data_IF_123359073106
#
_entry.id   IF_123359073106
#
_cell.length_a   1.000
_cell.length_b   1.000
_cell.length_c   1.000
_cell.angle_alpha   90.00
_cell.angle_beta   90.00
_cell.angle_gamma   90.00
#
_symmetry.space_group_name_H-M   'P 1'
#
loop_
_entity.id
_entity.type
_entity.pdbx_description
1 polymer ?
#
# COMPACT_ATOMS: atom_id res chain seq x y z
N UNK A 1 10.96 -20.97 4.17
CA UNK A 1 11.88 -20.57 4.09
C UNK A 1 11.86 -19.17 4.62
N UNK A 2 12.58 -18.72 6.07
CA UNK A 2 12.26 -17.34 6.23
C UNK A 2 13.29 -16.63 5.71
N UNK A 3 12.97 -15.47 5.53
CA UNK A 3 14.25 -13.75 4.46
C UNK A 3 13.88 -13.61 5.37
N UNK A 4 14.90 -11.99 5.38
CA UNK A 4 14.67 -10.80 6.50
C UNK A 4 15.13 -9.68 4.89
N UNK A 5 14.73 -8.49 5.46
CA UNK A 5 15.12 -7.81 4.24
C UNK A 5 14.66 -6.41 5.14
N UNK A 6 15.72 -5.89 4.10
CA UNK A 6 16.07 -4.06 5.41
C UNK A 6 14.40 -3.59 5.23
N UNK A 7 13.71 -3.56 4.29
CA UNK A 7 12.98 -2.83 3.70
C UNK A 7 11.82 -3.59 2.62
N UNK A 8 10.46 -3.27 2.98
CA UNK A 8 9.73 -3.72 1.36
C UNK A 8 9.30 -2.66 0.55
N UNK A 9 10.07 -1.33 0.57
CA UNK A 9 9.80 0.10 -0.22
C UNK A 9 10.55 -0.29 -1.52
N UNK A 10 11.56 -0.67 -1.32
CA UNK A 10 12.68 -0.86 -2.18
C UNK A 10 12.94 -1.79 -3.44
N UNK A 11 12.81 -1.44 -4.80
CA UNK A 11 12.75 -2.52 -5.65
C UNK A 11 13.98 -3.11 -5.61
N UNK A 12 14.95 -3.39 -4.96
CA UNK A 12 16.16 -4.48 -4.73
C UNK A 12 15.34 -5.52 -4.10
N UNK A 13 14.71 -4.97 -2.81
CA UNK A 13 14.30 -5.71 -1.77
C UNK A 13 13.64 -6.79 -2.54
N UNK A 14 12.09 -6.19 -3.21
CA UNK A 14 11.20 -7.33 -3.67
C UNK A 14 12.10 -8.35 -4.65
N UNK A 15 12.56 -7.47 -5.37
CA UNK A 15 13.55 -8.93 -6.24
C UNK A 15 14.12 -10.05 -5.53
N UNK A 16 15.02 -9.18 -4.62
CA UNK A 16 15.86 -10.37 -3.55
C UNK A 16 14.90 -11.22 -3.23
N UNK A 17 13.62 -10.68 -2.79
CA UNK A 17 12.96 -11.84 -2.36
C UNK A 17 11.83 -12.98 -3.41
N UNK A 18 11.81 -12.49 -4.13
CA UNK A 18 12.02 -13.14 -5.99
C UNK A 18 12.57 -14.13 -6.10
N UNK A 19 14.27 -13.91 -6.21
CA UNK A 19 15.14 -14.60 -6.48
C UNK A 19 15.19 -15.48 -5.55
N UNK A 20 14.82 -15.70 -4.25
CA UNK A 20 14.58 -16.44 -3.04
C UNK A 20 12.99 -17.21 -2.96
N UNK A 21 12.17 -17.05 -3.21
CA UNK A 21 10.71 -17.18 -3.61
C UNK A 21 10.92 -18.73 -4.38
N UNK A 22 10.67 -19.97 -3.85
CA UNK A 22 10.29 -21.29 -4.22
C UNK A 22 9.22 -22.01 -4.06
N UNK A 23 8.25 -21.40 -3.35
CA UNK A 23 6.61 -21.95 -3.36
C UNK A 23 5.64 -21.19 -3.66
N UNK A 24 4.61 -21.69 -3.20
CA UNK A 24 3.51 -21.14 -4.20
C UNK A 24 2.76 -20.12 -3.54
N UNK A 25 3.25 -19.63 -2.45
CA UNK A 25 3.16 -18.47 -1.71
C UNK A 25 4.26 -17.53 -0.99
N UNK A 26 4.25 -16.74 -0.77
CA UNK A 26 5.11 -15.65 -0.04
C UNK A 26 4.24 -15.10 1.00
N UNK A 27 4.01 -14.87 1.95
CA UNK A 27 3.80 -14.40 2.75
C UNK A 27 4.92 -13.23 3.83
N UNK A 28 4.29 -12.42 3.61
CA UNK A 28 5.02 -10.67 4.16
C UNK A 28 4.49 -10.37 5.54
N UNK A 29 5.43 -10.45 5.94
CA UNK A 29 5.16 -9.26 7.66
C UNK A 29 6.06 -8.21 7.61
N UNK A 30 5.08 -7.10 7.31
CA UNK A 30 5.63 -5.72 6.88
C UNK A 30 5.80 -4.77 8.39
N UNK A 31 5.57 -5.28 9.17
CA UNK A 31 5.48 -4.64 10.72
C UNK A 31 7.14 -4.35 11.04
N UNK A 32 7.25 -3.93 12.46
CA UNK A 32 9.37 -4.12 12.89
C UNK A 32 8.46 -4.72 14.24
N UNK A 33 7.71 -4.67 14.73
CA UNK A 33 7.29 -5.11 16.44
C UNK A 33 6.78 -6.98 16.29
N UNK A 34 7.22 -7.44 17.09
CA UNK A 34 6.59 -9.01 16.90
C UNK A 34 5.01 -9.10 16.84
N UNK A 35 4.72 -10.13 15.90
CA UNK A 35 3.41 -10.37 15.67
C UNK A 35 3.21 -11.24 16.69
N UNK A 36 1.70 -11.69 17.16
CA UNK A 36 1.39 -13.08 17.77
C UNK A 36 0.35 -13.50 16.62
N UNK A 37 0.62 -14.79 16.05
CA UNK A 37 -0.51 -14.84 14.97
C UNK A 37 -1.64 -15.93 16.07
N UNK A 38 -2.45 -15.93 15.75
CA UNK A 38 -3.60 -16.73 16.30
C UNK A 38 -3.53 -18.42 15.92
N UNK A 39 -4.28 -18.95 16.52
CA UNK A 39 -4.26 -20.51 16.11
C UNK A 39 -4.96 -20.62 14.72
N UNK A 40 -4.39 -21.51 14.02
CA UNK A 40 -4.61 -22.04 12.64
C UNK A 40 -4.68 -20.28 11.58
N UNK A 41 -4.05 -19.41 11.85
CA UNK A 41 -4.28 -18.03 11.53
C UNK A 41 -3.07 -18.71 9.76
N UNK A 42 -2.38 -18.88 9.53
CA UNK A 42 -1.22 -19.39 8.22
C UNK A 42 -2.08 -20.31 8.26
N UNK A 43 -2.49 -21.51 8.65
CA UNK A 43 -3.72 -22.03 7.56
C UNK A 43 -4.98 -22.00 7.02
N UNK A 44 -5.52 -20.75 7.53
CA UNK A 44 -6.67 -20.25 7.39
C UNK A 44 -6.60 -19.78 6.14
N UNK A 45 -5.16 -18.32 6.20
CA UNK A 45 -4.75 -17.96 5.03
C UNK A 45 -4.95 -18.85 3.89
N UNK A 46 -4.33 -19.68 3.92
CA UNK A 46 -3.90 -20.57 3.04
C UNK A 46 -4.94 -21.26 1.97
N UNK A 47 -5.86 -22.09 2.99
CA UNK A 47 -6.99 -22.41 3.04
C UNK A 47 -8.15 -21.45 1.84
N UNK A 48 -8.27 -20.21 2.32
CA UNK A 48 -8.96 -19.34 1.70
C UNK A 48 -8.16 -18.76 0.39
N UNK A 49 -6.79 -18.91 0.67
CA UNK A 49 -6.05 -18.64 -0.95
C UNK A 49 -6.20 -20.09 -2.02
N UNK A 50 -6.31 -21.50 -1.48
CA UNK A 50 -6.56 -22.32 -1.84
C UNK A 50 -7.97 -22.25 -2.72
N UNK A 51 -8.95 -21.67 -2.23
CA UNK A 51 -10.46 -21.76 -2.67
C UNK A 51 -10.72 -20.52 -3.62
N UNK A 52 -9.45 -19.40 -3.63
CA UNK A 52 -10.09 -18.38 -4.39
C UNK A 52 -8.87 -17.91 -5.59
N UNK A 53 -9.64 -17.40 -6.64
CA UNK A 53 -8.12 -16.86 -7.52
C UNK A 53 -7.78 -15.73 -7.08
N UNK A 54 -7.46 -15.64 -5.86
CA UNK A 54 -6.97 -14.65 -5.32
C UNK A 54 -5.34 -14.44 -6.13
N UNK A 55 -4.60 -13.12 -5.83
CA UNK A 55 -3.45 -12.67 -6.06
C UNK A 55 -2.84 -12.22 -4.68
N UNK A 56 -3.49 -11.69 -3.62
CA UNK A 56 -3.47 -10.88 -2.75
C UNK A 56 -4.38 -11.10 -1.78
N UNK A 57 -3.87 -11.78 -0.63
CA UNK A 57 -4.53 -11.84 0.37
C UNK A 57 -4.37 -11.66 1.78
N UNK A 58 -5.21 -10.44 2.52
CA UNK A 58 -4.78 -10.03 3.59
C UNK A 58 -6.02 -9.99 4.60
N UNK A 59 -6.21 -9.83 6.00
CA UNK A 59 -6.88 -9.82 6.98
C UNK A 59 -7.28 -9.10 7.91
N UNK A 60 -8.36 -8.49 8.56
CA UNK A 60 -8.50 -8.35 9.83
C UNK A 60 -7.44 -8.31 11.25
N UNK A 61 -7.03 -7.14 12.35
CA UNK A 61 -6.53 -7.97 13.00
C UNK A 61 -6.77 -7.33 14.71
N UNK A 62 -5.73 -7.62 15.37
CA UNK A 62 -5.97 -6.84 16.72
C UNK A 62 -4.66 -6.06 17.03
N UNK A 63 -5.30 -4.93 18.21
CA UNK A 63 -4.02 -3.97 17.90
C UNK A 63 -3.80 -3.81 19.47
N UNK A 64 -2.68 -4.20 20.48
CA UNK A 64 -2.84 -3.87 21.82
C UNK A 64 -2.55 -2.28 22.03
N UNK A 65 -3.05 -1.67 22.56
CA UNK A 65 -3.14 -0.76 23.02
C UNK A 65 -3.57 -0.24 24.48
N UNK A 66 -2.43 -0.12 25.22
CA UNK A 66 -2.92 0.50 26.81
C UNK A 66 -3.03 -0.91 27.16
N UNK A 67 -2.09 -1.91 27.14
CA UNK A 67 -2.69 -3.72 27.68
C UNK A 67 -3.67 -4.11 27.00
N UNK A 68 -4.53 -3.54 26.15
CA UNK A 68 -5.51 -4.55 25.88
C UNK A 68 -5.45 -4.26 23.96
N UNK A 69 -6.08 -5.98 24.12
CA UNK A 69 -6.36 -6.17 22.74
C UNK A 69 -7.67 -5.18 22.39
N UNK A 70 -7.32 -4.61 20.96
CA UNK A 70 -8.73 -3.90 20.36
C UNK A 70 -8.92 -4.47 18.76
N UNK A 71 -9.98 -4.90 18.83
CA UNK A 71 -10.63 -4.92 17.16
C UNK A 71 -9.94 -4.20 16.18
N UNK A 72 -9.17 -4.52 15.25
CA UNK A 72 -8.78 -3.47 13.80
C UNK A 72 -9.10 -4.27 12.82
N UNK A 73 -10.94 -4.02 12.41
CA UNK A 73 -11.41 -4.43 10.90
C UNK A 73 -10.40 -3.91 10.09
N UNK A 74 -10.24 -4.52 8.50
CA UNK A 74 -9.37 -3.61 7.50
C UNK A 74 -10.79 -3.50 6.66
N UNK A 75 -10.94 -3.02 5.63
CA UNK A 75 -11.68 -2.54 4.67
C UNK A 75 -11.63 -3.39 3.77
N UNK A 76 -12.79 -3.76 2.97
CA UNK A 76 -12.70 -4.69 1.59
C UNK A 76 -11.82 -3.50 0.63
N UNK A 77 -11.17 -4.18 -0.05
CA UNK A 77 -10.64 -3.75 -1.31
C UNK A 77 -11.50 -3.60 -2.42
N UNK A 78 -11.38 -2.29 -2.64
CA UNK A 78 -11.90 -2.00 -4.45
C UNK A 78 -11.62 -1.77 -5.62
N UNK A 79 -11.93 -2.47 -6.73
CA UNK A 79 -11.08 -2.05 -7.74
C UNK A 79 -11.36 -1.02 -7.90
N UNK A 80 -9.70 -0.53 -8.87
CA UNK A 80 -9.62 1.06 -8.59
C UNK A 80 -9.18 1.70 -7.50
N UNK A 81 -9.33 1.45 -6.73
CA UNK A 81 -8.95 1.96 -5.70
C UNK A 81 -7.12 2.63 -5.62
N UNK A 82 -6.47 3.36 -5.43
CA UNK A 82 -4.90 3.93 -6.07
C UNK A 82 -4.29 4.97 -4.78
N UNK A 83 -5.07 5.02 -3.45
CA UNK A 83 -4.84 5.33 -2.64
C UNK A 83 -3.46 4.66 -1.68
N UNK A 84 -2.41 5.28 -1.38
CA UNK A 84 -1.32 4.86 -0.86
C UNK A 84 -0.95 4.28 0.49
N UNK A 85 -2.03 5.11 1.31
CA UNK A 85 -2.39 4.17 2.59
C UNK A 85 -3.52 3.71 2.77
N UNK A 86 -3.54 2.52 1.97
CA UNK A 86 -4.52 1.83 1.97
C UNK A 86 -4.34 0.81 3.22
N UNK A 87 -5.00 0.47 4.56
CA UNK A 87 -4.82 -0.37 5.23
C UNK A 87 -4.86 -1.88 4.38
N UNK A 88 -3.91 -2.35 4.46
CA UNK A 88 -3.92 -4.11 4.03
C UNK A 88 -3.56 -4.92 5.17
N UNK A 89 -3.28 -4.03 6.57
CA UNK A 89 -2.91 -4.80 7.78
C UNK A 89 -1.13 -4.84 7.50
N UNK A 90 -0.59 -5.47 8.51
CA UNK A 90 1.00 -6.04 8.62
C UNK A 90 1.09 -7.33 8.03
N UNK A 91 0.04 -8.11 7.51
CA UNK A 91 0.31 -9.72 7.09
C UNK A 91 -0.54 -9.65 5.64
N UNK A 92 0.23 -9.90 4.37
CA UNK A 92 -0.15 -10.09 3.29
C UNK A 92 0.51 -11.59 2.87
N UNK A 93 -0.29 -12.00 2.35
CA UNK A 93 -0.27 -13.65 1.43
C UNK A 93 -0.24 -13.23 0.04
N UNK A 94 0.55 -13.31 -0.46
CA UNK A 94 1.01 -13.32 -1.95
C UNK A 94 0.86 -14.21 -2.88
N UNK A 95 0.15 -15.13 -3.92
CA UNK A 95 0.69 -15.78 -5.46
C UNK A 95 1.77 -15.79 -5.39
N UNK A 96 2.87 -16.81 -5.24
CA UNK A 96 4.10 -16.86 -5.84
C UNK A 96 4.10 -16.17 -7.44
N UNK A 97 3.34 -16.45 -8.59
CA UNK A 97 3.35 -16.60 -9.59
C UNK A 97 2.70 -15.46 -10.18
N UNK A 98 2.03 -14.69 -9.42
CA UNK A 98 1.67 -13.29 -9.24
C UNK A 98 2.90 -12.41 -9.08
N UNK A 99 3.17 -12.67 -8.21
CA UNK A 99 4.33 -11.81 -7.24
C UNK A 99 5.58 -11.44 -8.35
N UNK A 100 6.12 -13.13 -8.72
CA UNK A 100 7.33 -13.35 -9.25
C UNK A 100 6.76 -12.40 -11.16
N UNK A 101 5.78 -12.57 -11.81
CA UNK A 101 5.30 -11.76 -13.05
C UNK A 101 5.82 -10.27 -13.01
N UNK A 102 5.30 -9.83 -11.36
CA UNK A 102 5.09 -8.08 -11.53
C UNK A 102 6.82 -7.60 -11.42
N UNK A 103 7.17 -8.28 -10.09
CA UNK A 103 8.61 -8.05 -10.02
C UNK A 103 9.68 -8.27 -11.08
N UNK A 104 9.37 -9.47 -12.41
CA UNK A 104 9.99 -9.22 -13.25
C UNK A 104 9.70 -7.64 -14.41
N UNK A 105 8.79 -7.27 -14.18
CA UNK A 105 7.94 -6.25 -15.02
C UNK A 105 9.00 -4.83 -14.09
N UNK A 106 9.00 -4.97 -12.70
CA UNK A 106 9.31 -3.39 -12.62
C UNK A 106 10.68 -2.96 -13.23
N UNK A 107 10.90 -2.03 -13.38
CA UNK A 107 11.76 -1.33 -14.40
C UNK A 107 12.53 -0.17 -13.80
N UNK A 108 12.02 0.04 -12.71
CA UNK A 108 12.06 1.36 -12.23
C UNK A 108 12.68 0.90 -10.83
N UNK A 109 13.99 1.54 -10.71
CA UNK A 109 14.27 1.24 -9.03
C UNK A 109 13.67 2.76 -7.69
N UNK A 110 12.95 1.97 -7.20
CA UNK A 110 11.69 2.84 -6.13
C UNK A 110 12.80 2.30 -4.77
N UNK A 111 12.86 4.05 -4.25
CA UNK A 111 13.85 3.34 -2.66
C UNK A 111 12.21 3.47 -1.88
N UNK A 112 11.20 4.20 -2.21
CA UNK A 112 10.04 4.15 -1.16
C UNK A 112 8.26 3.61 -1.60
N UNK A 113 8.26 3.55 -2.95
CA UNK A 113 7.27 3.44 -3.65
C UNK A 113 7.23 1.63 -3.78
N UNK A 114 7.98 1.03 -4.11
CA UNK A 114 7.79 -0.35 -5.03
C UNK A 114 6.85 -1.25 -4.10
N UNK A 115 6.63 -1.30 -3.25
CA UNK A 115 5.60 -2.20 -2.42
C UNK A 115 3.99 -1.71 -2.80
N UNK A 116 4.16 -0.50 -3.29
CA UNK A 116 3.21 0.38 -3.73
C UNK A 116 2.42 0.23 -5.26
N UNK A 117 3.87 0.29 -5.77
CA UNK A 117 3.87 -0.30 -7.08
C UNK A 117 3.50 -1.95 -7.32
N UNK A 118 3.93 -2.93 -6.61
CA UNK A 118 3.17 -4.19 -6.13
C UNK A 118 2.04 -4.34 -6.66
N UNK A 119 1.70 -3.77 -5.47
CA UNK A 119 0.34 -4.08 -4.56
C UNK A 119 -0.94 -3.15 -6.17
N UNK A 120 -0.34 -2.37 -6.79
CA UNK A 120 -1.56 -1.40 -7.39
C UNK A 120 -0.86 -2.81 -8.93
N UNK A 121 0.41 -3.05 -8.99
CA UNK A 121 0.33 -4.16 -10.28
C UNK A 121 -0.82 -5.38 -10.05
N UNK A 122 -0.46 -5.99 -8.95
CA UNK A 122 -1.01 -7.40 -8.83
C UNK A 122 -2.83 -6.77 -8.67
N UNK A 123 -3.11 -5.74 -8.74
CA UNK A 123 -4.60 -5.69 -8.81
C UNK A 123 -5.11 -5.64 -10.07
N UNK A 124 -4.12 -5.54 -10.91
CA UNK A 124 -4.29 -5.42 -12.76
C UNK A 124 -4.33 -7.28 -13.26
N UNK A 125 -3.66 -7.78 -12.29
CA UNK A 125 -3.14 -9.60 -12.60
C UNK A 125 -4.44 -10.52 -11.87
N UNK A 126 -5.22 -10.08 -10.59
CA UNK A 126 -5.74 -10.69 -10.10
C UNK A 126 -6.31 -10.17 -9.09
N UNK A 127 -7.37 -10.34 -7.96
CA UNK A 127 -8.02 -10.36 -7.35
C UNK A 127 -7.13 -9.97 -6.15
N UNK A 128 -7.95 -8.97 -5.17
CA UNK A 128 -6.77 -8.62 -3.78
C UNK A 128 -7.95 -8.90 -3.03
N UNK A 129 -7.90 -9.86 -2.09
CA UNK A 129 -9.23 -10.56 -1.28
C UNK A 129 -9.03 -10.32 0.31
N UNK A 130 -10.22 -9.59 0.62
CA UNK A 130 -10.20 -9.39 1.89
C UNK A 130 -10.35 -10.86 2.80
N UNK A 131 -9.59 -11.15 4.16
CA UNK A 131 -10.59 -11.96 4.49
C UNK A 131 -10.30 -11.08 6.40
N UNK A 132 -12.45 -10.94 6.44
CA UNK A 132 -12.93 -10.83 7.27
C UNK A 132 -13.37 -11.43 8.78
N UNK A 133 -11.78 -11.94 9.14
CA UNK A 133 -11.44 -12.94 10.06
C UNK A 133 -10.25 -12.05 10.86
N UNK A 134 -10.18 -11.98 12.29
CA UNK A 134 -8.81 -11.42 12.68
C UNK A 134 -7.78 -12.74 13.11
N UNK A 135 -7.37 -12.58 12.24
CA UNK A 135 -6.15 -14.19 12.13
C UNK A 135 -4.51 -13.68 13.25
N UNK A 136 -4.00 -11.62 13.44
CA UNK A 136 -3.31 -12.22 14.53
C UNK A 136 -3.25 -10.86 15.06
N UNK A 137 -2.31 -9.98 16.27
CA UNK A 137 -2.34 -9.08 17.05
C UNK A 137 -0.91 -8.88 16.95
N UNK A 138 -0.88 -7.33 16.82
CA UNK A 138 0.05 -6.59 16.77
C UNK A 138 0.24 -5.44 17.66
N UNK A 139 1.33 -4.93 18.40
CA UNK A 139 1.79 -3.46 18.80
C UNK A 139 1.73 -2.40 17.91
N UNK A 140 1.35 -1.70 18.12
CA UNK A 140 0.73 -0.69 17.37
C UNK A 140 2.29 0.32 17.45
N UNK A 141 3.33 0.67 16.17
CA UNK A 141 4.51 1.02 15.99
C UNK A 141 4.31 2.75 15.48
N UNK A 142 3.90 3.73 16.14
CA UNK A 142 4.19 5.08 16.42
C UNK A 142 5.59 5.54 15.26
N UNK A 143 5.82 5.36 14.09
CA UNK A 143 7.17 5.71 13.92
C UNK A 143 7.53 7.14 12.86
N UNK A 144 6.79 7.77 12.99
CA UNK A 144 6.71 9.22 12.85
C UNK A 144 7.56 10.15 13.73
N UNK A 145 8.13 10.75 13.07
CA UNK A 145 9.19 10.81 14.28
C UNK A 145 8.48 12.59 14.58
N UNK A 146 7.67 13.36 13.94
CA UNK A 146 6.99 14.68 14.14
C UNK A 146 5.26 14.24 15.16
N UNK A 147 4.80 12.80 15.32
CA UNK A 147 3.85 12.91 16.38
C UNK A 147 2.37 13.57 15.58
N UNK A 148 2.21 14.03 14.43
CA UNK A 148 1.24 14.63 13.99
C UNK A 148 0.98 14.20 12.47
N UNK A 149 -0.21 13.15 12.94
CA UNK A 149 -0.53 12.26 11.70
C UNK A 149 -0.94 13.13 10.31
N UNK A 150 -1.49 14.79 10.73
CA UNK A 150 -2.16 15.33 9.80
C UNK A 150 -1.67 16.27 8.81
N UNK A 151 -0.56 16.29 8.70
CA UNK A 151 0.84 17.17 8.04
C UNK A 151 1.66 16.24 7.29
N UNK A 152 1.87 14.92 7.33
CA UNK A 152 2.94 14.74 6.91
C UNK A 152 3.08 14.80 5.48
N UNK A 153 2.02 14.54 4.80
CA UNK A 153 2.08 14.36 3.29
C UNK A 153 2.36 16.06 3.02
N UNK A 154 2.26 16.95 3.83
CA UNK A 154 2.81 18.10 2.69
C UNK A 154 4.50 18.46 3.61
N UNK A 155 5.29 17.86 4.27
CA UNK A 155 6.68 17.87 4.83
C UNK A 155 7.64 17.86 3.87
N UNK A 156 8.61 18.33 3.43
CA UNK A 156 9.46 18.88 2.57
C UNK A 156 9.92 17.90 2.64
N UNK A 157 10.57 17.15 3.76
CA UNK A 157 11.53 15.59 3.93
C UNK A 157 10.57 14.73 3.58
N UNK A 158 9.78 14.68 2.91
CA UNK A 158 9.36 14.00 2.20
C UNK A 158 8.47 13.49 1.04
N UNK A 159 9.17 14.72 0.27
CA UNK A 159 9.03 14.77 -0.90
C UNK A 159 9.56 13.77 -1.89
N UNK A 160 10.68 13.48 -1.64
CA UNK A 160 10.69 12.06 -2.31
C UNK A 160 9.95 10.68 -2.86
N UNK A 161 9.49 10.30 -1.39
CA UNK A 161 8.30 9.99 -1.21
C UNK A 161 6.81 9.69 -1.79
N UNK A 162 6.72 11.22 -1.82
CA UNK A 162 5.51 11.77 -2.48
C UNK A 162 5.79 11.68 -4.14
N UNK A 163 7.13 12.15 -4.63
CA UNK A 163 7.22 12.08 -5.83
C UNK A 163 7.07 10.23 -6.73
N UNK A 164 7.69 9.70 -6.03
CA UNK A 164 7.88 7.83 -6.27
C UNK A 164 6.49 7.66 -6.37
N UNK A 165 5.51 7.95 -5.01
CA UNK A 165 3.63 7.71 -5.03
C UNK A 165 3.45 7.88 -5.90
N UNK A 166 3.64 9.46 -6.92
CA UNK A 166 2.70 9.93 -7.90
C UNK A 166 3.08 9.52 -9.06
N UNK A 167 4.56 9.06 -9.56
CA UNK A 167 4.79 8.38 -10.34
C UNK A 167 4.42 6.68 -10.97
N UNK A 168 4.09 6.09 -9.50
CA UNK A 168 3.69 4.54 -9.61
C UNK A 168 2.37 5.08 -9.58
N UNK A 169 1.68 6.09 -9.19
CA UNK A 169 -0.03 6.27 -9.32
C UNK A 169 -0.43 6.42 -10.71
N UNK A 170 0.61 7.42 -11.58
CA UNK A 170 0.20 8.00 -12.99
C UNK A 170 0.70 6.61 -13.75
N UNK A 171 1.65 5.67 -13.72
CA UNK A 171 1.57 4.64 -14.81
C UNK A 171 0.71 3.70 -14.31
N UNK A 172 0.03 3.72 -13.31
CA UNK A 172 -0.91 2.43 -13.12
C UNK A 172 -2.29 3.31 -13.74
N UNK A 173 -2.27 4.49 -13.35
CA UNK A 173 -3.44 5.11 -14.25
C UNK A 173 -3.35 4.69 -15.81
N UNK A 174 -2.10 5.02 -16.68
CA UNK A 174 -1.99 5.09 -17.61
C UNK A 174 -2.24 3.71 -18.00
N UNK A 175 -1.56 2.51 -17.49
CA UNK A 175 -1.82 1.17 -17.46
C UNK A 175 -2.87 0.70 -17.92
N UNK A 176 -4.24 1.01 -17.00
CA UNK A 176 -5.15 0.90 -17.06
C UNK A 176 -6.62 1.85 -17.59
N UNK A 177 -5.92 2.68 -18.57
CA UNK A 177 -6.64 3.30 -18.80
C UNK A 177 -7.68 4.70 -18.23
N UNK A 178 -7.10 4.98 -17.26
CA UNK A 178 -7.80 6.13 -16.39
C UNK A 178 -7.22 7.53 -16.29
N UNK A 179 -5.93 7.43 -16.94
CA UNK A 179 -5.41 8.36 -16.52
C UNK A 179 -5.94 9.79 -17.45
N UNK A 180 -6.03 10.61 -16.65
CA UNK A 180 -6.34 12.02 -17.98
C UNK A 180 -5.50 13.10 -17.74
N UNK A 181 -4.48 13.39 -19.19
CA UNK A 181 -3.79 14.09 -19.22
C UNK A 181 -4.20 15.77 -19.25
N UNK A 182 -3.10 16.61 -17.90
CA UNK A 182 -3.90 18.16 -17.50
C UNK A 182 -3.77 18.61 -18.81
N UNK A 183 -5.12 19.22 -19.07
CA UNK A 183 -5.36 19.80 -19.84
C UNK A 183 -5.39 21.31 -19.28
N UNK A 184 -4.08 22.63 -19.13
CA UNK A 184 -4.48 24.20 -18.49
C UNK A 184 -5.01 25.15 -19.38
N UNK A 185 -6.26 25.81 -19.36
CA UNK A 185 -6.70 26.27 -19.92
C UNK A 185 -6.02 27.90 -19.31
N UNK A 186 -5.38 28.52 -20.04
CA UNK A 186 -4.95 29.77 -20.07
C UNK A 186 -5.94 30.63 -19.52
N UNK A 187 -6.52 31.35 -18.38
CA UNK A 187 -7.56 32.20 -18.09
C UNK A 187 -6.94 33.52 -18.22
N UNK A 188 -7.26 33.99 -19.21
CA UNK A 188 -7.03 35.25 -18.95
C UNK A 188 -8.17 36.57 -18.50
N UNK A 189 -7.62 36.90 -17.08
CA UNK A 189 -8.39 37.83 -16.45
C UNK A 189 -8.26 39.46 -16.69
N UNK A 190 -7.56 39.84 -18.06
CA UNK A 190 -7.80 40.83 -18.54
C UNK A 190 -6.62 41.69 -17.95
N UNK A 191 -7.63 43.00 -17.93
CA UNK A 191 -7.25 44.43 -17.20
C UNK A 191 -8.55 44.85 -16.69
N UNK A 192 -9.58 43.70 -16.23
CA UNK A 192 -10.96 44.28 -15.72
C UNK A 192 -10.47 44.65 -14.06
N UNK A 193 -10.92 45.39 -13.54
CA UNK A 193 -11.41 46.25 -12.12
C UNK A 193 -12.26 45.36 -11.87
N UNK A 194 -12.16 44.10 -10.54
CA UNK A 194 -13.09 43.32 -10.30
C UNK A 194 -14.06 44.06 -9.15
N UNK A 195 -15.11 44.22 -9.73
CA UNK A 195 -15.99 44.95 -9.38
C UNK A 195 -16.53 44.54 -8.08
N UNK A 196 -16.25 43.84 -7.15
CA UNK A 196 -15.77 43.13 -5.68
C UNK A 196 -14.61 42.45 -5.44
N UNK A 197 -14.13 42.93 -4.25
CA UNK A 197 -13.09 42.63 -3.77
C UNK A 197 -13.58 41.06 -3.02
N UNK A 198 -13.11 40.06 -2.92
CA UNK A 198 -13.20 38.87 -2.06
C UNK A 198 -12.01 38.25 -1.40
N UNK A 199 -12.11 37.85 -0.01
CA UNK A 199 -10.77 37.64 0.67
C UNK A 199 -11.10 35.97 1.05
N UNK A 200 -10.51 35.09 0.44
CA UNK A 200 -10.43 33.50 0.73
C UNK A 200 -9.72 33.49 1.88
N UNK A 201 -10.05 32.94 3.01
CA UNK A 201 -9.70 32.40 4.25
C UNK A 201 -9.52 30.42 4.18
N UNK A 202 -8.61 30.33 3.64
CA UNK A 202 -8.20 28.92 3.82
C UNK A 202 -7.55 28.22 5.47
N UNK A 203 -8.84 27.69 6.14
CA UNK A 203 -7.99 27.35 7.44
C UNK A 203 -6.85 26.04 7.22
N UNK A 204 -5.27 26.44 7.69
CA UNK A 204 -4.70 25.33 6.81
C UNK A 204 -4.36 24.56 8.69
#
# INVERSE_FOLDING_TARGET
KTTVVSSFTDTPALQQIARQADSDYILFYTGTTPIELHPYAIGRMYQIAESNDGALFYSDYQEIRQGKKIHHPTLEYQTGSIRNDFDFGQLLLFRNDSFQQVVAQMNTDYRFAALYELRLSISRLGKIVHIPETLYTVQPTDLRLSGEKQFDYVDPANREVQLEMEAVCTAHLQAIGAWLAPEFQRIDFGQENFAREASVIIPV
#
